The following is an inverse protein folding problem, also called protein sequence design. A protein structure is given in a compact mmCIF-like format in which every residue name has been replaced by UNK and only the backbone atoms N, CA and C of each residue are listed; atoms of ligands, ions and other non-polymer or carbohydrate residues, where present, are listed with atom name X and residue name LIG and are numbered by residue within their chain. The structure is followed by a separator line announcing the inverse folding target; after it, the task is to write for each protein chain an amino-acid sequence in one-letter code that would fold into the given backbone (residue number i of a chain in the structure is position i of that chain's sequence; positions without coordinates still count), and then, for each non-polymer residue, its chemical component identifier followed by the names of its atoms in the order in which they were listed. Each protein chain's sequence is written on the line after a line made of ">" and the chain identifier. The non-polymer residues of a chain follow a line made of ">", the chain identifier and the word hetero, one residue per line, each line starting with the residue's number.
data_IF_563307856835
#
_entry.id   IF_563307856835
#
_cell.length_a   1.000
_cell.length_b   1.000
_cell.length_c   1.000
_cell.angle_alpha   90.00
_cell.angle_beta   90.00
_cell.angle_gamma   90.00
#
_symmetry.space_group_name_H-M   'P 1'
#
loop_
_entity.id
_entity.type
_entity.pdbx_description
1 polymer ?
#
# COMPACT_ATOMS: atom_id res chain seq x y z
N UNK A 1 -58.00 41.98 31.24
CA UNK A 1 -57.01 42.51 31.29
C UNK A 1 -56.07 41.04 31.63
N UNK A 2 -55.95 40.63 31.19
CA UNK A 2 -54.28 39.82 31.68
C UNK A 2 -53.22 39.31 30.12
N UNK A 3 -52.35 39.74 30.71
CA UNK A 3 -51.52 39.54 29.62
C UNK A 3 -50.48 39.03 30.11
N UNK A 4 -50.04 37.44 29.72
CA UNK A 4 -49.34 36.48 29.75
C UNK A 4 -47.70 36.49 29.03
N UNK A 5 -47.07 36.47 30.40
CA UNK A 5 -45.56 36.96 29.64
C UNK A 5 -45.21 35.62 28.68
N UNK A 6 -44.74 35.42 27.51
CA UNK A 6 -44.24 34.56 27.07
C UNK A 6 -42.74 34.19 27.69
N UNK A 7 -41.77 32.95 28.04
CA UNK A 7 -40.73 32.86 28.17
C UNK A 7 -39.68 33.21 27.07
N UNK A 8 -38.65 33.63 27.22
CA UNK A 8 -37.70 33.88 26.10
C UNK A 8 -37.43 32.88 25.79
N UNK A 9 -36.87 32.43 24.70
CA UNK A 9 -36.31 31.53 24.70
C UNK A 9 -34.58 31.08 24.58
N UNK A 10 -34.08 30.17 25.12
CA UNK A 10 -32.61 30.41 25.13
C UNK A 10 -32.25 30.43 23.70
N UNK A 11 -30.78 31.87 23.96
CA UNK A 11 -30.15 31.92 22.93
C UNK A 11 -29.27 30.75 22.69
N UNK A 12 -29.05 30.17 21.57
CA UNK A 12 -28.23 29.00 21.09
C UNK A 12 -26.76 29.37 21.25
N UNK A 13 -26.24 29.37 22.41
CA UNK A 13 -24.65 29.53 22.31
C UNK A 13 -23.64 29.14 20.89
N UNK A 14 -24.01 29.46 20.13
CA UNK A 14 -22.93 29.61 18.93
C UNK A 14 -21.28 28.90 19.37
N UNK A 15 -20.96 27.89 19.67
CA UNK A 15 -20.01 27.46 19.82
C UNK A 15 -18.84 28.12 18.84
N UNK A 16 -18.55 28.91 18.92
CA UNK A 16 -17.15 29.58 18.44
C UNK A 16 -15.89 28.08 17.97
N UNK A 17 -16.12 27.71 17.19
CA UNK A 17 -14.94 26.68 16.47
C UNK A 17 -13.46 27.61 16.75
N UNK A 18 -12.85 27.66 18.24
CA UNK A 18 -11.83 28.04 17.95
C UNK A 18 -10.87 27.32 17.10
N UNK A 19 -10.58 28.00 15.62
CA UNK A 19 -9.78 27.98 15.01
C UNK A 19 -8.15 28.15 15.12
N UNK A 20 -7.59 26.73 15.46
CA UNK A 20 -6.12 26.50 15.95
C UNK A 20 -5.07 27.48 15.16
N UNK A 21 -5.57 27.86 13.78
CA UNK A 21 -4.77 28.26 13.02
C UNK A 21 -5.11 29.45 12.88
N UNK A 22 -4.16 30.57 12.24
CA UNK A 22 -4.24 31.87 11.80
C UNK A 22 -5.76 31.84 10.73
N UNK A 23 -6.34 32.85 10.20
CA UNK A 23 -6.94 32.68 9.18
C UNK A 23 -6.36 32.73 8.12
N UNK A 24 -6.65 31.80 6.27
CA UNK A 24 -5.74 31.80 5.41
C UNK A 24 -5.79 33.53 4.60
N UNK A 25 -4.88 34.01 4.23
CA UNK A 25 -5.20 35.19 3.38
C UNK A 25 -5.67 35.13 2.04
N UNK A 26 -5.81 35.97 1.35
CA UNK A 26 -6.88 36.18 0.70
C UNK A 26 -6.04 35.19 -1.26
N UNK A 27 -3.93 36.11 -1.20
CA UNK A 27 -3.78 35.19 -1.99
C UNK A 27 -3.37 33.69 -2.06
N UNK A 28 -3.14 33.10 -0.45
CA UNK A 28 -3.24 31.44 -0.39
C UNK A 28 -4.35 31.06 -0.83
N UNK A 29 -5.78 31.38 -1.06
CA UNK A 29 -6.66 30.80 -1.13
C UNK A 29 -6.93 31.20 -2.75
N UNK A 30 -6.53 32.54 -3.15
CA UNK A 30 -6.81 32.20 -4.49
C UNK A 30 -5.39 31.37 -5.26
N UNK A 31 -4.50 31.20 -4.77
CA UNK A 31 -3.41 30.16 -5.13
C UNK A 31 -4.08 28.93 -5.33
N UNK A 32 -4.81 28.09 -4.27
CA UNK A 32 -5.20 27.31 -3.90
C UNK A 32 -6.40 26.76 -5.68
N UNK A 33 -7.00 28.04 -5.24
CA UNK A 33 -8.69 27.78 -6.38
C UNK A 33 -8.12 27.62 -7.74
N UNK A 34 -6.73 28.61 -8.23
CA UNK A 34 -6.17 28.53 -9.07
C UNK A 34 -5.55 27.74 -9.35
N UNK A 35 -4.83 26.67 -8.77
CA UNK A 35 -4.39 25.60 -8.95
C UNK A 35 -5.47 24.28 -8.79
N UNK A 36 -6.58 24.55 -8.53
CA UNK A 36 -7.56 23.31 -8.86
C UNK A 36 -8.06 23.70 -9.91
N UNK A 37 -8.14 24.75 -10.77
CA UNK A 37 -9.35 25.29 -11.37
C UNK A 37 -8.85 24.88 -12.84
N UNK A 38 -7.93 23.57 -13.01
CA UNK A 38 -7.52 22.91 -14.29
C UNK A 38 -7.80 21.67 -14.45
N UNK A 39 -8.22 21.65 -15.40
CA UNK A 39 -8.48 19.92 -15.40
C UNK A 39 -7.46 19.19 -15.62
N UNK A 40 -6.68 19.37 -16.53
CA UNK A 40 -5.19 18.31 -16.00
C UNK A 40 -4.85 18.23 -14.65
N UNK A 41 -4.48 19.39 -14.44
CA UNK A 41 -4.12 19.16 -12.81
C UNK A 41 -4.81 18.50 -11.69
N UNK A 42 -6.16 18.55 -11.91
CA UNK A 42 -7.03 17.88 -11.40
C UNK A 42 -6.73 15.92 -11.58
N UNK A 43 -6.53 15.66 -13.21
CA UNK A 43 -5.99 14.37 -13.60
C UNK A 43 -4.78 14.27 -12.98
N UNK A 44 -3.65 15.20 -12.33
CA UNK A 44 -2.25 14.97 -12.30
C UNK A 44 -2.62 14.57 -10.26
N UNK A 45 -3.26 15.34 -10.17
CA UNK A 45 -4.02 15.02 -8.40
C UNK A 45 -4.72 13.44 -8.29
N UNK A 46 -5.01 13.01 -9.39
CA UNK A 46 -6.16 12.06 -9.48
C UNK A 46 -5.00 10.75 -9.46
N UNK A 47 -4.40 10.56 -10.11
CA UNK A 47 -2.82 9.97 -10.12
C UNK A 47 -2.51 9.45 -8.96
N UNK A 48 -2.52 10.62 -8.01
CA UNK A 48 -1.25 10.74 -7.28
C UNK A 48 -2.39 10.22 -6.02
N UNK A 49 -3.59 9.76 -6.23
CA UNK A 49 -4.53 9.32 -4.92
C UNK A 49 -3.92 8.55 -3.82
N UNK A 50 -3.03 7.25 -4.77
CA UNK A 50 -2.77 6.25 -3.66
C UNK A 50 -1.33 6.16 -4.24
N UNK A 51 -0.31 6.76 -4.84
CA UNK A 51 1.15 6.41 -4.86
C UNK A 51 1.85 7.97 -5.09
N UNK A 52 3.05 7.42 -5.61
CA UNK A 52 3.86 8.64 -6.03
C UNK A 52 4.71 8.15 -7.51
N UNK A 53 4.74 9.42 -8.35
CA UNK A 53 5.27 8.97 -9.72
C UNK A 53 6.80 10.10 -10.24
N UNK A 54 7.18 9.53 -10.74
CA UNK A 54 8.22 9.97 -11.33
C UNK A 54 7.82 11.45 -12.38
N UNK A 55 8.77 12.17 -12.90
CA UNK A 55 8.49 13.29 -14.03
C UNK A 55 8.01 12.15 -15.14
N UNK A 56 8.88 10.80 -15.77
CA UNK A 56 8.90 10.42 -16.70
C UNK A 56 7.32 9.53 -16.81
N UNK A 57 6.91 8.86 -15.63
CA UNK A 57 6.14 8.17 -15.85
C UNK A 57 4.65 8.96 -16.04
N UNK A 58 5.08 10.22 -14.83
CA UNK A 58 3.56 11.08 -15.55
C UNK A 58 3.35 11.62 -16.97
N UNK A 59 4.49 11.35 -17.02
CA UNK A 59 4.62 12.09 -18.58
C UNK A 59 3.77 10.79 -19.67
N UNK A 60 4.28 9.81 -19.65
CA UNK A 60 3.63 8.62 -20.01
C UNK A 60 2.05 8.21 -19.69
N UNK A 61 1.88 8.54 -18.60
CA UNK A 61 0.51 8.41 -18.21
C UNK A 61 -0.28 9.10 -18.99
N UNK A 62 0.08 10.60 -18.72
CA UNK A 62 -0.86 11.68 -19.11
C UNK A 62 -0.22 11.82 -21.08
N UNK A 63 0.53 11.54 -21.51
CA UNK A 63 1.12 11.45 -22.63
C UNK A 63 1.58 13.24 -23.42
N UNK A 64 2.58 13.25 -22.37
CA UNK A 64 2.81 15.04 -21.94
C UNK A 64 4.07 15.42 -22.39
N UNK A 65 4.48 16.09 -22.57
CA UNK A 65 6.15 16.21 -22.79
C UNK A 65 6.08 16.95 -21.57
N UNK A 66 7.88 16.77 -20.94
CA UNK A 66 7.73 16.82 -19.72
C UNK A 66 7.89 18.40 -19.39
N UNK A 67 8.53 19.47 -20.61
CA UNK A 67 8.32 21.07 -20.08
C UNK A 67 7.03 20.97 -19.54
N UNK A 68 6.33 20.91 -20.43
CA UNK A 68 4.99 21.23 -20.17
C UNK A 68 3.79 21.08 -18.73
N UNK A 69 4.21 19.84 -18.72
CA UNK A 69 4.08 18.69 -17.48
C UNK A 69 4.51 19.33 -16.57
N UNK A 70 5.69 19.57 -16.17
CA UNK A 70 6.98 20.69 -14.94
C UNK A 70 6.23 22.04 -14.61
N UNK A 71 5.52 22.67 -15.44
CA UNK A 71 5.00 23.91 -15.24
C UNK A 71 3.45 23.84 -13.98
N UNK A 72 2.62 22.47 -14.67
CA UNK A 72 1.55 22.27 -13.74
C UNK A 72 2.00 21.73 -12.53
N UNK A 73 2.62 20.71 -12.53
CA UNK A 73 3.75 20.08 -11.05
C UNK A 73 3.71 21.33 -10.21
N UNK A 74 4.81 22.31 -11.11
CA UNK A 74 5.22 23.35 -9.87
C UNK A 74 3.93 24.43 -9.38
N UNK A 75 3.04 24.95 -10.14
CA UNK A 75 1.76 25.35 -9.78
C UNK A 75 1.29 24.31 -8.79
N UNK A 76 1.33 22.86 -8.96
CA UNK A 76 0.61 22.39 -7.90
C UNK A 76 1.24 22.78 -6.35
N UNK A 77 2.41 22.31 -6.79
CA UNK A 77 3.96 22.48 -5.27
C UNK A 77 3.37 23.75 -4.76
N UNK A 78 3.33 25.07 -5.58
CA UNK A 78 3.61 26.35 -5.17
C UNK A 78 2.15 26.40 -4.48
N UNK A 79 1.03 25.77 -4.65
CA UNK A 79 -0.41 25.63 -4.11
C UNK A 79 -0.71 24.86 -2.56
N UNK A 80 0.36 23.89 -2.13
CA UNK A 80 0.62 22.86 -1.49
C UNK A 80 -0.29 21.61 -1.63
N UNK A 81 -0.88 21.94 -2.72
CA UNK A 81 -1.58 20.40 -3.33
C UNK A 81 -0.95 19.62 -3.20
N UNK A 82 0.57 19.26 -3.93
CA UNK A 82 1.54 18.07 -4.08
C UNK A 82 2.98 18.73 -3.27
N UNK A 83 3.18 17.81 -3.02
CA UNK A 83 5.13 17.75 -2.26
C UNK A 83 6.25 16.94 -3.23
N UNK A 84 7.23 17.46 -3.43
CA UNK A 84 8.25 17.03 -4.28
C UNK A 84 9.26 15.76 -3.36
N UNK A 85 9.27 15.08 -3.55
CA UNK A 85 11.15 14.55 -2.89
C UNK A 85 11.89 13.53 -3.93
N UNK A 86 13.03 14.16 -3.76
CA UNK A 86 13.91 14.64 -4.31
C UNK A 86 15.13 12.71 -3.95
N UNK A 87 15.22 11.94 -4.66
CA UNK A 87 15.55 10.49 -4.52
C UNK A 87 17.11 10.70 -5.39
N UNK A 88 18.08 10.25 -4.87
CA UNK A 88 19.51 10.80 -6.18
C UNK A 88 18.65 11.79 -6.99
N UNK A 89 19.24 11.45 -8.52
CA UNK A 89 18.60 11.75 -9.62
C UNK A 89 17.57 11.85 -9.61
N UNK A 90 16.79 11.57 -9.20
CA UNK A 90 15.05 11.07 -9.96
C UNK A 90 14.42 12.24 -8.43
N UNK A 91 13.28 12.79 -9.35
CA UNK A 91 12.13 13.48 -8.32
C UNK A 91 10.91 12.46 -8.73
N UNK A 92 9.95 12.39 -7.18
CA UNK A 92 8.97 11.74 -7.07
C UNK A 92 8.04 12.92 -6.57
N UNK A 93 6.88 12.69 -7.20
CA UNK A 93 5.38 13.34 -6.55
C UNK A 93 4.50 12.82 -5.83
N UNK A 94 3.89 13.42 -5.13
CA UNK A 94 2.60 12.90 -4.63
C UNK A 94 1.68 13.70 -3.77
N UNK A 95 0.19 13.70 -3.37
CA UNK A 95 -0.32 14.68 -2.99
C UNK A 95 0.20 14.81 -1.31
N UNK A 96 0.07 16.22 -1.19
CA UNK A 96 0.47 17.16 0.03
C UNK A 96 -0.54 16.66 1.34
N UNK A 97 -0.26 16.50 2.46
CA UNK A 97 -1.09 15.87 3.14
C UNK A 97 -1.95 17.21 4.00
N UNK A 98 -3.01 17.80 3.70
CA UNK A 98 -3.89 18.87 3.95
C UNK A 98 -3.10 19.84 5.55
N UNK A 99 -2.77 20.45 5.73
CA UNK A 99 -2.57 20.97 6.70
C UNK A 99 -2.46 22.82 6.57
N UNK A 100 -2.82 23.36 7.45
CA UNK A 100 -3.05 25.12 7.96
C UNK A 100 -4.33 25.57 7.90
N UNK A 101 -4.54 26.77 7.55
CA UNK A 101 -5.79 27.32 7.45
C UNK A 101 -6.51 26.94 6.24
N UNK A 102 -6.23 26.53 5.44
CA UNK A 102 -6.98 25.94 4.04
C UNK A 102 -6.95 24.60 4.53
N UNK A 103 -6.71 23.58 5.13
CA UNK A 103 -6.49 22.16 5.19
C UNK A 103 -8.63 21.51 4.66
N UNK A 104 -9.43 21.97 5.46
CA UNK A 104 -10.19 21.49 5.00
C UNK A 104 -10.90 21.88 3.76
N UNK A 105 -10.67 22.90 2.97
CA UNK A 105 -10.92 22.99 1.28
C UNK A 105 -9.84 22.31 0.79
N UNK A 106 -8.85 22.37 1.02
CA UNK A 106 -7.73 21.04 0.31
C UNK A 106 -8.73 19.60 0.43
N UNK A 107 -8.77 19.54 1.59
CA UNK A 107 -9.35 17.68 2.09
C UNK A 107 -10.79 17.89 0.93
N UNK A 108 -11.46 18.87 0.81
CA UNK A 108 -12.66 18.70 -0.08
C UNK A 108 -12.62 18.28 -1.46
N UNK A 109 -11.34 19.39 -2.05
CA UNK A 109 -10.98 19.28 -3.49
C UNK A 109 -10.69 18.01 -3.54
N UNK A 110 -9.67 16.80 -2.79
CA UNK A 110 -9.42 15.92 -2.94
C UNK A 110 -10.27 14.73 -2.91
N UNK A 111 -11.20 15.12 -2.23
CA UNK A 111 -12.26 14.35 -2.07
C UNK A 111 -13.21 13.88 -3.54
N UNK A 112 -13.10 15.15 -4.27
CA UNK A 112 -13.75 15.85 -5.12
C UNK A 112 -13.45 14.90 -6.38
N UNK A 113 -11.77 15.37 -6.15
CA UNK A 113 -11.23 14.63 -7.32
C UNK A 113 -11.17 13.13 -7.33
N UNK A 114 -11.63 12.64 -5.99
CA UNK A 114 -11.40 10.96 -5.98
C UNK A 114 -12.74 10.53 -6.86
N UNK A 115 -14.02 11.26 -6.24
CA UNK A 115 -15.37 11.22 -6.36
C UNK A 115 -15.91 11.11 -7.90
N UNK A 116 -14.86 11.61 -8.57
CA UNK A 116 -15.14 12.40 -9.98
C UNK A 116 -14.89 10.53 -11.14
N UNK A 117 -15.67 10.64 -11.94
CA UNK A 117 -15.23 9.40 -12.69
C UNK A 117 -13.96 9.57 -13.82
N UNK A 118 -13.32 8.70 -13.90
CA UNK A 118 -11.76 9.08 -14.26
C UNK A 118 -11.77 8.70 -15.49
N UNK A 119 -11.32 9.79 -16.71
CA UNK A 119 -11.00 9.01 -18.02
C UNK A 119 -10.38 8.16 -18.21
N UNK A 120 -10.82 7.20 -19.55
CA UNK A 120 -10.73 5.88 -19.86
C UNK A 120 -8.82 6.06 -20.54
N UNK A 121 -8.59 6.89 -21.30
CA UNK A 121 -7.17 6.99 -21.28
C UNK A 121 -6.28 7.06 -20.25
N UNK A 122 -5.96 7.93 -19.23
CA UNK A 122 -5.84 7.86 -17.86
C UNK A 122 -5.78 6.97 -17.06
N UNK A 123 -6.81 6.07 -16.72
CA UNK A 123 -6.74 4.59 -16.34
C UNK A 123 -5.72 3.67 -17.32
N UNK A 124 -5.99 3.99 -18.38
CA UNK A 124 -4.93 2.86 -19.63
C UNK A 124 -3.57 3.44 -18.99
N UNK A 125 -2.97 4.81 -18.83
CA UNK A 125 -2.06 5.67 -18.84
C UNK A 125 -1.57 4.88 -17.49
N UNK A 126 -2.11 4.92 -16.11
CA UNK A 126 -1.47 4.34 -14.79
C UNK A 126 -1.61 2.71 -15.14
N UNK A 127 -2.33 1.89 -15.70
CA UNK A 127 -1.82 0.58 -16.14
C UNK A 127 -1.30 0.39 -16.70
N UNK A 128 -0.78 0.91 -17.50
CA UNK A 128 0.68 1.10 -18.66
C UNK A 128 2.15 0.84 -17.91
N UNK A 129 2.41 2.22 -16.97
CA UNK A 129 3.20 2.64 -15.88
C UNK A 129 3.34 1.46 -14.84
N UNK A 130 2.56 0.68 -14.65
CA UNK A 130 2.30 -0.04 -13.48
C UNK A 130 2.99 -1.44 -13.94
N UNK A 131 2.49 -1.89 -15.64
CA UNK A 131 3.16 -2.92 -15.45
C UNK A 131 4.23 -2.38 -16.21
N UNK A 132 4.56 -1.50 -16.49
CA UNK A 132 6.02 -1.60 -16.93
C UNK A 132 6.87 -1.36 -15.77
N UNK A 133 6.84 -1.26 -14.10
CA UNK A 133 7.35 -1.30 -13.37
C UNK A 133 6.90 -2.79 -12.39
N UNK A 134 6.00 -3.26 -12.98
CA UNK A 134 6.32 -4.81 -12.59
C UNK A 134 7.14 -5.94 -13.86
N UNK A 135 7.18 -5.10 -14.70
CA UNK A 135 8.22 -5.85 -15.68
C UNK A 135 9.55 -5.68 -15.44
N UNK A 136 9.95 -4.32 -14.89
CA UNK A 136 10.81 -3.69 -14.43
C UNK A 136 11.72 -4.44 -13.19
N UNK A 137 10.62 -4.80 -12.81
CA UNK A 137 11.02 -5.45 -10.58
C UNK A 137 11.13 -6.80 -11.42
N UNK A 138 10.49 -7.89 -12.11
CA UNK A 138 10.40 -8.87 -12.32
C UNK A 138 11.98 -9.28 -13.37
N UNK A 139 12.25 -8.09 -14.01
CA UNK A 139 13.59 -8.24 -14.65
C UNK A 139 14.89 -8.16 -13.94
N UNK A 140 14.50 -7.15 -12.82
CA UNK A 140 15.67 -6.89 -11.42
C UNK A 140 15.69 -8.19 -11.06
N UNK A 141 14.68 -9.25 -10.84
CA UNK A 141 14.57 -10.09 -9.96
C UNK A 141 15.67 -11.17 -10.35
N UNK A 142 15.16 -11.36 -11.76
CA UNK A 142 15.71 -12.71 -12.97
C UNK A 142 17.30 -12.49 -13.18
N UNK A 143 17.72 -10.91 -13.55
CA UNK A 143 19.44 -10.32 -13.09
C UNK A 143 20.46 -10.80 -11.83
N UNK A 144 19.45 -10.62 -10.81
CA UNK A 144 20.36 -10.49 -9.65
C UNK A 144 19.95 -11.42 -8.69
N UNK A 145 19.29 -12.34 -8.90
CA UNK A 145 19.06 -13.83 -7.92
C UNK A 145 20.21 -14.09 -7.18
N UNK A 146 21.26 -13.74 -7.45
CA UNK A 146 22.41 -14.47 -6.81
C UNK A 146 22.46 -13.47 -5.72
N UNK A 147 22.60 -11.92 -5.95
CA UNK A 147 22.70 -11.06 -5.01
C UNK A 147 22.02 -11.00 -4.05
N UNK A 148 20.49 -10.66 -4.75
CA UNK A 148 19.05 -11.10 -3.87
C UNK A 148 19.20 -11.29 -2.47
N UNK A 149 19.23 -12.10 -1.98
CA UNK A 149 19.43 -12.73 -0.58
C UNK A 149 20.51 -12.21 -0.07
N UNK A 150 21.83 -11.30 -0.53
CA UNK A 150 22.88 -10.59 0.06
C UNK A 150 22.59 -9.64 0.90
N UNK A 151 21.18 -9.13 -0.31
CA UNK A 151 20.99 -7.40 0.00
C UNK A 151 19.88 -7.44 0.62
N UNK A 152 18.93 -8.52 0.81
CA UNK A 152 17.89 -8.34 1.41
C UNK A 152 18.01 -9.25 2.86
N UNK A 153 19.11 -9.87 3.19
CA UNK A 153 19.67 -10.13 4.47
C UNK A 153 20.73 -8.81 4.83
N UNK A 154 20.77 -7.63 4.21
CA UNK A 154 21.31 -6.79 4.82
C UNK A 154 20.58 -5.36 4.91
N UNK A 155 18.98 -5.72 4.28
CA UNK A 155 17.62 -4.98 5.10
C UNK A 155 17.40 -5.78 6.44
N UNK A 156 17.02 -6.63 5.84
CA UNK A 156 16.26 -7.81 7.36
C UNK A 156 16.59 -9.22 7.27
N UNK A 157 16.98 -9.57 7.62
CA UNK A 157 17.19 -11.20 7.92
C UNK A 157 15.78 -11.68 8.02
N UNK A 158 16.09 -12.90 7.21
CA UNK A 158 14.80 -13.47 7.44
C UNK A 158 14.00 -14.01 8.50
N UNK A 159 14.94 -14.80 9.66
CA UNK A 159 14.72 -14.92 10.87
C UNK A 159 14.31 -13.83 11.80
N UNK A 160 14.27 -12.91 11.33
CA UNK A 160 14.27 -11.74 12.15
C UNK A 160 12.11 -11.55 12.21
N UNK A 161 11.81 -11.80 10.95
CA UNK A 161 10.57 -11.45 10.72
C UNK A 161 9.78 -12.81 10.94
N UNK A 162 10.14 -14.11 10.44
CA UNK A 162 9.32 -14.93 10.55
C UNK A 162 8.78 -15.79 11.13
N UNK A 163 9.95 -15.97 12.40
CA UNK A 163 9.78 -15.87 14.25
C UNK A 163 8.11 -15.30 14.87
N UNK A 164 8.33 -14.29 14.48
CA UNK A 164 7.24 -13.20 14.68
C UNK A 164 5.76 -13.84 13.85
N UNK A 165 5.67 -13.68 12.68
CA UNK A 165 4.85 -14.25 11.72
C UNK A 165 3.83 -15.53 12.05
N UNK A 166 5.08 -16.57 12.35
CA UNK A 166 4.78 -17.61 12.66
C UNK A 166 3.75 -17.75 14.21
N UNK A 167 4.45 -16.39 15.34
CA UNK A 167 3.63 -16.43 16.25
C UNK A 167 1.99 -16.29 16.36
N UNK A 168 1.92 -14.86 15.52
CA UNK A 168 0.68 -14.37 15.03
C UNK A 168 -0.26 -15.22 14.11
N UNK A 169 0.39 -16.35 13.37
CA UNK A 169 -0.08 -17.53 13.14
C UNK A 169 -0.93 -17.97 13.65
N UNK A 170 0.13 -18.79 14.89
CA UNK A 170 -0.67 -19.82 15.99
C UNK A 170 -1.17 -19.04 16.78
N UNK A 171 -1.31 -17.87 16.75
CA UNK A 171 -2.14 -16.76 17.97
C UNK A 171 -3.91 -17.34 18.35
N UNK A 172 -3.98 -17.60 19.51
CA UNK A 172 -5.52 -18.01 19.71
C UNK A 172 -6.51 -19.11 18.45
N UNK A 173 -5.22 -20.18 18.33
CA UNK A 173 -5.07 -21.58 17.60
C UNK A 173 -5.16 -22.70 18.24
N UNK A 174 -5.36 -23.42 18.20
CA UNK A 174 -5.67 -25.52 18.88
C UNK A 174 -4.81 -26.25 17.59
N UNK A 175 -5.51 -25.88 16.86
CA UNK A 175 -5.64 -27.23 15.10
C UNK A 175 -4.93 -26.73 14.26
N UNK A 176 -4.43 -27.60 13.35
CA UNK A 176 -4.11 -27.29 12.18
C UNK A 176 -5.15 -26.44 11.30
N UNK A 177 -4.31 -25.77 10.43
CA UNK A 177 -5.07 -24.94 9.15
C UNK A 177 -5.39 -26.13 7.72
N UNK A 178 -6.56 -25.74 7.13
CA UNK A 178 -6.72 -26.99 6.16
C UNK A 178 -5.95 -25.83 5.19
N UNK A 179 -6.08 -24.95 5.01
CA UNK A 179 -4.74 -24.08 3.72
C UNK A 179 -4.52 -22.94 4.43
N UNK A 180 -3.38 -22.76 4.10
CA UNK A 180 -2.33 -21.70 4.07
C UNK A 180 -2.35 -20.97 2.85
N UNK A 181 -1.96 -19.74 1.84
CA UNK A 181 -0.84 -19.26 1.07
C UNK A 181 -0.37 -18.16 1.61
N UNK A 182 0.82 -18.77 0.61
CA UNK A 182 1.81 -17.65 1.02
C UNK A 182 2.37 -16.98 -0.45
N UNK A 183 2.24 -15.63 -0.63
CA UNK A 183 2.33 -14.89 -1.46
C UNK A 183 3.15 -14.36 -1.63
N UNK A 184 4.49 -14.30 -2.71
CA UNK A 184 5.66 -14.22 -3.63
C UNK A 184 6.63 -14.37 -1.79
N UNK A 185 6.28 -16.03 -2.50
CA UNK A 185 7.12 -17.45 -1.86
C UNK A 185 8.52 -17.17 -1.92
N UNK A 186 9.03 -16.37 -2.61
CA UNK A 186 10.55 -16.13 -3.05
C UNK A 186 11.30 -17.68 -2.91
N UNK A 187 12.43 -17.86 -1.93
CA UNK A 187 13.42 -19.15 -1.85
C UNK A 187 12.50 -20.34 -1.09
N UNK A 188 11.18 -19.52 -0.69
CA UNK A 188 10.52 -20.87 0.12
C UNK A 188 10.93 -21.24 1.70
N UNK A 189 12.09 -20.05 2.43
CA UNK A 189 12.29 -20.43 3.45
C UNK A 189 11.12 -20.57 4.40
N UNK A 190 10.01 -20.20 3.89
CA UNK A 190 8.70 -20.20 5.77
C UNK A 190 7.94 -21.29 4.60
N UNK A 191 7.83 -21.96 4.10
CA UNK A 191 6.86 -23.26 3.41
C UNK A 191 7.08 -24.48 4.56
N UNK A 192 8.33 -25.16 5.03
CA UNK A 192 8.37 -25.82 6.05
C UNK A 192 7.56 -26.17 7.36
N UNK A 193 7.55 -24.49 7.95
CA UNK A 193 6.79 -24.34 8.93
C UNK A 193 5.54 -23.95 8.08
N UNK A 194 5.39 -23.50 7.88
CA UNK A 194 3.68 -23.52 7.15
C UNK A 194 2.99 -24.63 7.28
N UNK A 195 3.84 -25.65 6.36
CA UNK A 195 3.49 -26.85 6.07
C UNK A 195 3.01 -27.42 7.27
N UNK A 196 4.21 -28.02 8.32
CA UNK A 196 3.82 -27.97 9.85
C UNK A 196 2.47 -27.59 10.45
N UNK A 197 2.01 -26.49 9.91
CA UNK A 197 0.81 -25.57 10.58
C UNK A 197 -1.02 -25.84 9.71
N UNK A 198 -0.51 -26.11 8.70
CA UNK A 198 -1.77 -26.59 7.78
C UNK A 198 -1.63 -28.01 6.84
N UNK A 199 -2.61 -28.45 6.45
CA UNK A 199 -3.20 -29.74 5.55
C UNK A 199 -2.29 -29.55 4.24
N UNK A 200 -2.94 -28.34 3.80
CA UNK A 200 -2.26 -27.74 2.64
C UNK A 200 -1.42 -26.49 2.50
N UNK A 201 -1.05 -26.00 1.90
CA UNK A 201 -0.09 -24.89 1.69
C UNK A 201 -0.01 -24.61 0.07
N UNK A 202 -0.04 -23.13 -0.41
CA UNK A 202 -0.35 -22.88 -1.74
C UNK A 202 0.97 -21.65 -1.61
N UNK A 203 1.94 -22.17 -2.25
CA UNK A 203 3.01 -21.29 -2.70
C UNK A 203 3.06 -20.67 -3.85
N UNK A 204 2.65 -18.87 -3.63
CA UNK A 204 2.36 -18.12 -5.07
C UNK A 204 3.61 -17.08 -5.19
N UNK A 205 4.25 -17.57 -6.11
CA UNK A 205 4.90 -16.44 -6.98
C UNK A 205 4.63 -16.16 -8.45
N UNK A 206 5.07 -14.61 -8.98
CA UNK A 206 5.29 -14.66 -9.98
C UNK A 206 6.57 -15.02 -11.14
N UNK A 207 7.51 -15.36 -10.51
CA UNK A 207 8.75 -15.40 -11.07
C UNK A 207 9.09 -17.63 -10.27
N UNK A 208 8.85 -17.94 -12.18
CA UNK A 208 9.00 -19.32 -12.09
C UNK A 208 10.67 -19.71 -11.46
N UNK A 209 11.71 -18.71 -11.79
CA UNK A 209 12.90 -19.24 -11.11
C UNK A 209 12.98 -19.23 -9.67
N UNK A 210 11.83 -18.70 -8.81
CA UNK A 210 11.61 -18.45 -7.30
C UNK A 210 11.14 -19.62 -7.15
N UNK A 211 10.38 -20.05 -7.67
CA UNK A 211 9.48 -21.28 -7.47
C UNK A 211 10.39 -22.31 -7.77
N UNK A 212 11.08 -22.51 -8.61
CA UNK A 212 12.12 -23.62 -8.94
C UNK A 212 13.39 -23.72 -7.74
N UNK A 213 13.45 -22.38 -7.22
CA UNK A 213 14.55 -22.25 -6.01
C UNK A 213 13.79 -23.11 -4.55
N UNK A 214 12.51 -22.68 -4.50
CA UNK A 214 11.34 -23.04 -2.80
C UNK A 214 11.02 -24.67 -3.20
N UNK A 215 11.00 -24.63 -4.51
CA UNK A 215 10.79 -26.13 -4.69
C UNK A 215 12.51 -27.21 -4.27
N UNK A 216 13.08 -26.73 -4.86
CA UNK A 216 14.68 -27.52 -4.96
C UNK A 216 14.45 -27.14 -3.05
N UNK A 217 14.69 -26.05 -2.36
CA UNK A 217 14.69 -26.06 -0.89
C UNK A 217 13.98 -26.49 0.32
N UNK A 218 12.38 -27.12 -0.53
CA UNK A 218 11.47 -27.77 0.23
C UNK A 218 11.45 -29.58 0.14
N UNK A 219 12.44 -29.63 -0.68
CA UNK A 219 12.44 -30.93 -1.54
C UNK A 219 11.28 -31.57 -2.22
N UNK A 220 10.90 -32.57 -1.12
CA UNK A 220 10.06 -33.95 -1.56
C UNK A 220 8.44 -33.39 -0.19
N UNK A 221 8.69 -32.38 0.24
CA UNK A 221 7.47 -31.89 1.40
C UNK A 221 5.90 -32.14 0.58
N UNK A 222 5.22 -32.90 0.76
CA UNK A 222 4.16 -33.39 0.56
C UNK A 222 2.89 -32.12 0.61
N UNK A 223 2.16 -31.78 -0.17
CA UNK A 223 1.27 -30.84 0.04
C UNK A 223 1.37 -29.57 0.08
N UNK A 224 2.62 -29.04 -0.78
CA UNK A 224 2.69 -28.11 -1.06
C UNK A 224 2.90 -28.06 -2.75
N UNK A 225 1.80 -27.38 -3.32
CA UNK A 225 1.46 -26.39 -4.66
C UNK A 225 1.94 -25.23 -5.14
N UNK A 226 3.02 -25.18 -5.81
CA UNK A 226 3.70 -24.38 -6.26
C UNK A 226 2.65 -23.99 -7.68
N UNK A 227 2.32 -22.69 -7.74
CA UNK A 227 1.87 -22.00 -8.50
C UNK A 227 2.11 -20.32 -9.18
N UNK A 228 2.40 -20.37 -10.20
CA UNK A 228 3.34 -19.53 -10.76
C UNK A 228 2.03 -18.16 -11.16
N UNK A 229 1.70 -17.17 -10.54
CA UNK A 229 0.67 -16.60 -10.83
C UNK A 229 0.62 -15.04 -9.63
N UNK A 230 -0.30 -14.12 -9.83
CA UNK A 230 -0.74 -13.50 -8.94
C UNK A 230 -1.69 -13.19 -8.35
N UNK A 231 -1.71 -12.81 -6.88
CA UNK A 231 -3.21 -13.23 -5.97
C UNK A 231 -4.43 -13.25 -6.39
N UNK A 232 -4.30 -12.11 -7.81
CA UNK A 232 -5.59 -12.06 -9.04
C UNK A 232 -5.90 -13.68 -9.97
N UNK A 233 -4.59 -14.35 -9.91
CA UNK A 233 -4.92 -15.74 -10.62
C UNK A 233 -5.11 -16.27 -9.50
N UNK A 234 -4.62 -16.77 -8.39
CA UNK A 234 -5.11 -17.83 -7.02
C UNK A 234 -6.27 -17.29 -7.05
N UNK A 235 -7.31 -15.94 -7.18
CA UNK A 235 -8.82 -15.79 -6.93
C UNK A 235 -9.42 -15.94 -8.44
N UNK A 236 -9.15 -16.04 -9.59
CA UNK A 236 -9.87 -16.85 -10.65
C UNK A 236 -9.95 -17.88 -10.61
N UNK A 237 -8.66 -18.71 -9.81
CA UNK A 237 -8.57 -20.06 -9.54
C UNK A 237 -9.42 -20.64 -8.42
N UNK A 238 -10.55 -19.58 -7.64
CA UNK A 238 -11.19 -19.99 -6.99
C UNK A 238 -10.21 -20.80 -5.56
N UNK A 239 -9.07 -20.73 -5.36
CA UNK A 239 -8.14 -20.80 -4.32
C UNK A 239 -8.81 -20.16 -3.19
N UNK A 240 -8.94 -21.03 -1.65
CA UNK A 240 -9.31 -19.86 -0.37
C UNK A 240 -8.44 -20.81 0.19
N UNK A 241 -8.26 -19.69 1.60
CA UNK A 241 -7.29 -20.34 2.81
C UNK A 241 -7.71 -19.60 3.92
N UNK A 242 -7.43 -20.53 5.20
CA UNK A 242 -7.70 -19.91 6.71
C UNK A 242 -6.96 -19.02 6.81
N UNK A 243 -5.47 -18.92 6.32
CA UNK A 243 -4.73 -17.83 6.65
C UNK A 243 -3.83 -17.24 5.28
N UNK A 244 -3.54 -16.38 5.00
CA UNK A 244 -2.75 -15.92 3.52
C UNK A 244 -1.56 -15.28 3.91
N UNK A 245 -0.12 -15.00 3.57
CA UNK A 245 1.11 -14.94 4.20
C UNK A 245 1.29 -13.98 3.19
N UNK A 246 1.69 -12.81 3.45
CA UNK A 246 2.85 -11.79 2.57
C UNK A 246 3.93 -11.29 3.04
N UNK A 247 5.03 -11.69 3.23
CA UNK A 247 6.67 -11.29 3.91
C UNK A 247 7.62 -10.67 2.89
N UNK A 248 7.71 -9.41 3.04
CA UNK A 248 8.45 -8.58 2.23
C UNK A 248 8.31 -8.60 0.71
N UNK A 249 6.66 -7.95 0.46
CA UNK A 249 6.42 -8.33 -1.23
C UNK A 249 5.86 -7.46 -1.50
N UNK A 250 4.89 -6.48 -0.35
CA UNK A 250 4.19 -5.25 -0.82
C UNK A 250 5.04 -4.57 -1.61
N UNK A 251 6.40 -4.14 -1.04
CA UNK A 251 7.39 -3.16 -1.83
C UNK A 251 7.78 -3.11 -3.11
N UNK A 252 7.57 -4.74 -3.53
CA UNK A 252 7.87 -4.68 -4.43
C UNK A 252 6.99 -4.91 -5.75
N UNK A 253 5.46 -4.73 -5.07
CA UNK A 253 4.48 -4.67 -6.13
C UNK A 253 3.76 -3.36 -6.54
N UNK A 254 3.30 -3.17 -7.75
CA UNK A 254 3.46 -1.87 -7.90
C UNK A 254 1.90 -0.90 -7.53
N UNK A 255 0.91 -1.77 -7.18
CA UNK A 255 -0.31 -1.74 -6.57
C UNK A 255 -0.36 -2.54 -5.19
N UNK A 256 0.11 -1.89 -4.02
CA UNK A 256 0.18 -2.74 -2.47
C UNK A 256 -1.34 -3.20 -2.14
N UNK A 257 -2.38 -1.96 -2.49
CA UNK A 257 -4.10 -1.69 -1.72
C UNK A 257 -4.22 -2.99 -2.89
N UNK A 258 -3.76 -3.10 -3.96
CA UNK A 258 -4.94 -4.03 -4.46
C UNK A 258 -4.71 -5.34 -4.20
N UNK A 259 -3.18 -5.51 -3.74
CA UNK A 259 -2.86 -7.08 -3.43
C UNK A 259 -3.32 -7.02 -2.18
N UNK A 260 -3.66 -6.55 -1.16
CA UNK A 260 -4.50 -6.23 0.26
C UNK A 260 -5.67 -7.24 -0.29
N UNK A 261 -6.63 -6.54 -1.18
CA UNK A 261 -7.55 -6.52 -1.53
C UNK A 261 -7.73 -8.31 -2.33
N UNK A 262 -7.07 -8.09 -3.03
CA UNK A 262 -7.59 -10.08 -3.44
C UNK A 262 -6.80 -10.46 -2.71
N UNK A 263 -5.48 -10.31 -1.59
CA UNK A 263 -5.50 -11.11 -0.38
C UNK A 263 -6.81 -11.34 0.43
N UNK A 264 -7.61 -10.53 0.83
CA UNK A 264 -8.73 -10.66 1.74
C UNK A 264 -9.59 -11.68 1.15
N UNK A 265 -10.13 -11.47 -0.57
CA UNK A 265 -10.80 -12.29 -1.23
C UNK A 265 -10.48 -13.63 -1.22
N UNK A 266 -8.92 -14.45 -1.25
CA UNK A 266 -8.49 -15.88 -0.94
C UNK A 266 -8.72 -16.40 0.60
N UNK A 267 -9.13 -15.50 1.12
CA UNK A 267 -9.86 -15.90 2.69
C UNK A 267 -11.09 -16.45 2.99
N UNK A 268 -10.70 -17.56 3.63
CA UNK A 268 -12.07 -18.01 4.26
C UNK A 268 -12.69 -16.79 5.24
N UNK A 269 -13.87 -16.88 5.55
CA UNK A 269 -14.47 -16.72 6.70
C UNK A 269 -14.01 -17.02 8.23
N UNK A 270 -13.41 -16.15 8.57
CA UNK A 270 -12.79 -15.71 10.50
C UNK A 270 -11.01 -16.05 9.85
N UNK A 271 -11.10 -15.86 8.56
CA UNK A 271 -9.38 -16.08 7.54
C UNK A 271 -9.05 -14.90 8.38
N UNK A 272 -7.05 -15.21 8.43
CA UNK A 272 -6.16 -14.34 9.08
C UNK A 272 -5.31 -14.10 6.79
N UNK A 273 -4.90 -12.56 7.33
CA UNK A 273 -4.37 -12.12 6.58
C UNK A 273 -2.73 -11.77 7.71
N UNK A 274 -1.43 -12.30 7.21
CA UNK A 274 -0.40 -11.75 8.23
C UNK A 274 0.36 -10.84 7.16
N UNK A 275 1.04 -9.68 7.41
CA UNK A 275 1.68 -8.72 6.66
C UNK A 275 2.88 -8.30 7.15
N UNK A 276 3.91 -8.75 7.09
CA UNK A 276 5.70 -8.01 7.35
C UNK A 276 5.71 -7.17 6.18
N UNK A 277 6.43 -6.48 6.36
CA UNK A 277 6.56 -5.02 5.40
C UNK A 277 7.48 -4.23 6.52
N UNK A 278 8.19 -3.74 5.34
CA UNK A 278 9.38 -2.58 5.89
C UNK A 278 8.06 -1.26 6.47
N UNK A 279 8.95 -0.48 7.98
CA UNK A 279 8.33 0.55 8.11
C UNK A 279 8.79 1.59 7.12
N UNK A 280 8.20 2.88 6.57
CA UNK A 280 8.58 4.02 5.51
C UNK A 280 10.19 4.53 6.45
N UNK A 281 10.84 4.34 5.30
CA UNK A 281 11.58 5.24 5.18
C UNK A 281 12.62 6.09 4.56
N UNK A 282 13.69 6.59 4.36
CA UNK A 282 14.26 7.38 3.36
C UNK A 282 15.55 6.86 2.46
N UNK A 283 15.98 5.71 2.95
CA UNK A 283 17.22 4.98 2.05
C UNK A 283 17.14 4.66 1.19
N UNK A 284 17.14 5.10 0.43
CA UNK A 284 16.85 4.99 -1.42
C UNK A 284 18.02 4.35 -2.18
N UNK A 285 18.94 3.51 -1.63
CA UNK A 285 19.75 2.11 -2.02
C UNK A 285 18.92 1.56 -2.32
N UNK A 286 18.21 1.14 -1.09
CA UNK A 286 17.11 -0.40 -1.23
C UNK A 286 16.45 -0.59 -2.52
N UNK A 287 15.99 0.67 -3.34
CA UNK A 287 15.48 1.07 -4.87
C UNK A 287 16.68 -0.06 -5.74
N UNK A 288 17.39 1.16 -5.61
CA UNK A 288 19.24 1.09 -6.58
C UNK A 288 19.51 -1.00 -6.46
N UNK A 289 19.23 -1.29 -5.12
CA UNK A 289 19.92 -2.77 -5.09
C UNK A 289 18.97 -3.61 -4.63
N UNK A 290 17.99 -3.32 -4.22
CA UNK A 290 17.03 -4.80 -4.13
C UNK A 290 16.08 -4.38 -4.66
N UNK A 291 15.53 -3.45 -5.58
CA UNK A 291 14.76 -3.03 -6.83
C UNK A 291 12.95 -2.93 -6.28
N UNK A 292 13.29 -2.19 -4.76
CA UNK A 292 12.06 -2.20 -4.11
C UNK A 292 11.49 -1.14 -4.75
N UNK A 293 9.85 -1.28 -5.18
CA UNK A 293 8.94 -0.07 -6.11
C UNK A 293 8.50 0.98 -4.81
N UNK A 294 8.49 0.51 -3.53
CA UNK A 294 8.05 1.48 -2.31
C UNK A 294 9.49 1.51 -1.12
N UNK A 295 9.84 2.96 -0.67
CA UNK A 295 10.82 2.67 0.34
C UNK A 295 9.82 2.38 1.66
N UNK A 296 8.96 1.04 1.96
CA UNK A 296 8.61 0.88 2.97
C UNK A 296 7.22 1.54 3.05
N UNK A 297 6.08 1.61 4.03
CA UNK A 297 4.80 1.73 4.28
C UNK A 297 4.66 2.52 5.41
N UNK A 298 3.68 3.23 6.10
CA UNK A 298 3.30 3.88 7.22
C UNK A 298 2.71 2.71 7.59
N UNK A 299 2.11 2.59 9.19
CA UNK A 299 1.12 1.46 9.85
C UNK A 299 -0.28 1.98 9.68
N UNK A 300 -0.33 3.40 9.26
CA UNK A 300 -1.87 3.73 9.14
C UNK A 300 -1.99 3.07 7.90
N UNK A 301 -1.00 3.64 6.63
CA UNK A 301 -1.27 3.18 4.98
C UNK A 301 -1.67 1.78 5.56
N UNK A 302 -1.10 0.49 5.61
CA UNK A 302 -1.43 -0.30 5.55
C UNK A 302 -3.07 -0.87 6.43
N UNK A 303 -2.77 -0.35 7.55
CA UNK A 303 -4.58 -0.41 7.94
C UNK A 303 -5.39 -0.31 7.34
N UNK A 304 -5.20 1.16 6.61
CA UNK A 304 -6.31 1.52 6.10
C UNK A 304 -6.89 0.93 4.50
N UNK A 305 -5.71 0.39 3.97
CA UNK A 305 -5.94 -0.42 2.62
C UNK A 305 -6.91 -2.20 3.20
N UNK A 306 -5.74 -2.38 4.31
CA UNK A 306 -6.56 -3.65 4.68
C UNK A 306 -8.30 -3.66 5.19
N UNK A 307 -8.72 -2.37 5.73
CA UNK A 307 -10.04 -1.99 6.17
C UNK A 307 -10.78 -1.61 4.73
N UNK A 308 -10.34 -1.07 4.01
CA UNK A 308 -10.70 -1.23 2.52
C UNK A 308 -10.83 -2.09 2.31
N UNK A 309 -10.40 -3.14 2.11
CA UNK A 309 -10.36 -4.45 1.48
C UNK A 309 -11.55 -5.68 2.62
N UNK A 310 -12.01 -4.87 3.49
CA UNK A 310 -12.84 -5.55 4.76
C UNK A 310 -12.27 -6.01 5.76
N UNK A 311 -10.94 -5.90 6.01
CA UNK A 311 -10.70 -6.39 7.04
C UNK A 311 -10.15 -5.89 8.35
N UNK A 312 -9.87 -6.56 9.56
CA UNK A 312 -9.85 -5.63 10.71
C UNK A 312 -8.58 -6.21 11.42
N UNK A 313 -7.68 -4.97 11.75
CA UNK A 313 -6.77 -4.80 12.52
C UNK A 313 -6.78 -5.86 13.75
N UNK A 314 -6.16 -6.62 13.62
CA UNK A 314 -6.03 -7.88 15.32
C UNK A 314 -4.74 -7.02 15.90
N UNK A 315 -3.66 -8.20 16.04
CA UNK A 315 -2.41 -7.40 16.19
C UNK A 315 -1.49 -6.86 15.31
N UNK A 316 -0.10 -6.54 16.07
CA UNK A 316 0.52 -6.09 15.48
C UNK A 316 2.14 -5.87 16.28
N UNK A 317 3.02 -5.88 15.40
CA UNK A 317 4.58 -5.83 15.99
C UNK A 317 5.41 -5.36 15.10
N UNK A 318 6.51 -4.52 16.20
CA UNK A 318 7.37 -3.69 15.61
C UNK A 318 8.53 -4.17 15.95
N UNK A 319 10.07 -4.28 14.95
CA UNK A 319 11.52 -4.97 15.36
C UNK A 319 11.75 -3.47 14.09
N UNK A 320 12.32 -3.17 15.33
CA UNK A 320 13.90 -2.50 14.96
C UNK A 320 15.19 -3.29 14.54
N UNK A 321 15.76 -2.75 13.29
CA UNK A 321 17.32 -2.94 13.28
C UNK A 321 18.29 -2.35 13.41
N UNK A 322 19.40 -2.87 13.19
CA UNK A 322 20.73 -2.03 13.67
C UNK A 322 21.23 -1.41 12.79
N UNK A 323 20.46 -1.47 11.60
CA UNK A 323 21.32 -0.71 10.42
C UNK A 323 20.10 0.55 9.82
N UNK A 324 19.19 0.63 10.69
CA UNK A 324 18.33 1.62 10.54
C UNK A 324 16.64 1.67 9.98
N UNK A 325 17.02 0.26 9.51
CA UNK A 325 15.05 -0.35 9.27
C UNK A 325 14.70 -1.00 9.95
N UNK A 326 12.94 -0.59 9.77
CA UNK A 326 12.04 -0.89 10.76
C UNK A 326 11.01 -2.13 10.28
N UNK A 327 10.91 -3.39 10.48
CA UNK A 327 9.83 -4.21 10.07
C UNK A 327 8.53 -3.56 11.09
N UNK A 328 7.36 -3.88 10.93
CA UNK A 328 6.00 -4.07 10.75
C UNK A 328 5.55 -5.10 10.63
N UNK A 329 4.98 -6.08 11.32
CA UNK A 329 3.88 -7.22 11.25
C UNK A 329 2.67 -6.76 11.39
N UNK A 330 2.15 -6.91 11.16
CA UNK A 330 0.10 -6.81 11.02
C UNK A 330 -0.57 -7.97 11.12
N UNK A 331 -1.51 -8.52 11.93
CA UNK A 331 -2.53 -10.03 11.51
C UNK A 331 -3.53 -9.07 11.43
N UNK A 332 -4.24 -9.09 10.17
CA UNK A 332 -5.44 -8.56 9.72
C UNK A 332 -6.50 -9.76 9.78
N UNK A 333 -7.79 -9.48 10.28
CA UNK A 333 -9.09 -10.35 10.48
C UNK A 333 -10.21 -10.36 9.43
N UNK A 334 -10.57 -11.53 8.63
CA UNK A 334 -11.44 -10.95 7.69
C UNK A 334 -13.29 -11.73 9.03
N UNK A 335 -13.82 -10.66 8.77
CA UNK A 335 -15.06 -11.03 9.38
C UNK A 335 -15.97 -11.97 9.47
N UNK A 336 -16.68 -12.69 10.08
CA UNK A 336 -17.72 -13.65 9.68
C UNK A 336 -18.37 -13.37 8.91
N UNK A 337 -18.96 -14.04 7.97
CA UNK A 337 -19.75 -13.93 7.07
C UNK A 337 -21.75 -13.36 7.32
N UNK A 338 -21.90 -12.48 7.17
CA UNK A 338 -23.43 -11.87 7.96
C UNK A 338 -24.00 -13.39 7.93
N UNK A 339 -24.77 -14.00 8.60
CA UNK A 339 -26.27 -15.40 8.98
C UNK A 339 -27.01 -14.68 7.66
#
# INVERSE_FOLDING_TARGET
>A
MFWALLPSAPMLSTRRIVNLHPPADEGELASLLKAAGDELRLQILRIMAQDSYGVSELCDILSMRQSALSHHLKILIDAGLLKRKKEGTAAFYRRAVPEGPLATLHQEILLRVDEAEPATTLLEGVARVQRQRESNSLAFFKGNLDRFREQQELIAPWQDYSEVTLQLLDRNRTERLSRIIEVGVGEGWLLPALHDRAESVLALDLSDAMLSRAKAFTGDLPQIEFVQGSTAHANAMNHKADAVIANMVLHHTPDPKQILHEASQLLTANGKLIVSELCAHDQVWAREHCGDLWLGFTPEQLKTWAEEAGLTLGANVFIAQRNGFQIQIHQFEKAPHPL
#
